data_IF_520339645003
#
_entry.id   IF_520339645003
#
_cell.length_a   1.000
_cell.length_b   1.000
_cell.length_c   1.000
_cell.angle_alpha   90.00
_cell.angle_beta   90.00
_cell.angle_gamma   90.00
#
_symmetry.space_group_name_H-M   'P 1'
#
loop_
_entity.id
_entity.type
_entity.pdbx_description
1 polymer ?
#
# COMPACT_ATOMS: atom_id res chain seq x y z
N UNK A 1 13.21 -39.09 -22.37
CA UNK A 1 14.43 -37.46 -21.85
C UNK A 1 12.78 -36.83 -21.79
N UNK A 2 12.93 -35.85 -21.00
CA UNK A 2 12.22 -34.73 -21.31
C UNK A 2 12.78 -33.66 -21.81
N UNK A 3 12.39 -33.05 -23.27
CA UNK A 3 13.48 -31.94 -23.74
C UNK A 3 12.43 -31.12 -23.30
N UNK A 4 13.25 -30.15 -22.83
CA UNK A 4 13.15 -28.64 -22.60
C UNK A 4 13.35 -27.99 -23.58
N UNK A 5 12.80 -26.75 -23.35
CA UNK A 5 12.62 -25.59 -24.17
C UNK A 5 11.22 -24.67 -24.48
N UNK A 6 11.37 -23.35 -25.67
CA UNK A 6 9.55 -23.34 -24.68
C UNK A 6 8.71 -23.67 -25.71
N UNK A 7 7.37 -23.98 -24.56
CA UNK A 7 6.35 -24.43 -24.75
C UNK A 7 5.64 -23.65 -25.20
N UNK A 8 5.40 -22.24 -25.66
CA UNK A 8 4.18 -21.59 -25.77
C UNK A 8 4.13 -21.21 -27.58
N UNK A 9 3.27 -21.51 -27.77
CA UNK A 9 3.08 -21.22 -29.38
C UNK A 9 3.37 -19.74 -29.88
N UNK A 10 3.04 -18.82 -29.16
CA UNK A 10 3.42 -17.84 -29.46
C UNK A 10 4.54 -17.24 -29.36
N UNK A 11 5.18 -17.77 -28.51
CA UNK A 11 7.07 -17.80 -29.16
C UNK A 11 7.21 -17.61 -30.34
N UNK A 12 8.61 -16.72 -30.34
CA UNK A 12 9.43 -16.89 -31.36
C UNK A 12 10.30 -17.85 -31.60
N UNK A 13 10.23 -18.64 -30.84
CA UNK A 13 11.41 -19.58 -30.52
C UNK A 13 10.53 -20.83 -29.63
N UNK A 14 9.03 -20.80 -30.23
CA UNK A 14 8.34 -22.26 -29.75
C UNK A 14 9.04 -23.78 -29.84
N UNK A 15 9.27 -24.80 -29.36
CA UNK A 15 10.05 -25.85 -29.77
C UNK A 15 8.74 -26.47 -29.78
N UNK A 16 8.19 -27.61 -30.54
CA UNK A 16 6.96 -28.00 -30.44
C UNK A 16 7.58 -29.62 -29.87
N UNK A 17 8.63 -29.97 -29.80
CA UNK A 17 9.19 -31.36 -29.23
C UNK A 17 9.53 -31.35 -28.02
N UNK A 18 9.54 -29.81 -27.12
CA UNK A 18 9.53 -29.55 -25.97
C UNK A 18 8.41 -29.58 -24.93
N UNK A 19 8.76 -31.19 -23.99
CA UNK A 19 8.03 -30.98 -22.81
C UNK A 19 7.65 -30.48 -21.57
N UNK A 20 8.84 -29.85 -21.57
CA UNK A 20 8.70 -28.75 -20.52
C UNK A 20 9.23 -27.75 -20.93
N UNK A 21 8.92 -26.98 -20.43
CA UNK A 21 9.22 -25.40 -20.38
C UNK A 21 10.30 -24.75 -19.31
N UNK A 22 11.81 -24.39 -20.30
CA UNK A 22 12.84 -23.87 -19.58
C UNK A 22 12.69 -22.59 -19.42
N UNK A 23 12.06 -21.49 -19.84
CA UNK A 23 11.87 -20.12 -19.28
C UNK A 23 12.40 -19.14 -20.74
N UNK A 24 12.91 -20.19 -21.73
CA UNK A 24 13.62 -19.42 -22.78
C UNK A 24 12.57 -18.95 -23.64
N UNK A 25 11.39 -18.70 -23.49
CA UNK A 25 10.68 -18.03 -24.14
C UNK A 25 10.99 -16.47 -25.06
N UNK A 26 10.91 -16.40 -26.29
CA UNK A 26 10.87 -15.17 -26.75
C UNK A 26 9.89 -14.43 -27.21
N UNK A 27 8.92 -13.31 -26.80
CA UNK A 27 7.60 -12.86 -27.26
C UNK A 27 8.22 -11.41 -28.20
N UNK A 28 7.53 -11.22 -29.21
CA UNK A 28 7.48 -10.51 -29.92
C UNK A 28 6.95 -9.36 -30.18
N UNK A 29 7.04 -8.14 -29.48
CA UNK A 29 5.80 -7.14 -29.64
C UNK A 29 6.51 -5.90 -30.13
N UNK A 30 5.36 -4.91 -31.06
CA UNK A 30 5.27 -4.22 -32.38
C UNK A 30 5.10 -3.07 -31.31
N UNK A 31 5.37 -1.75 -31.17
CA UNK A 31 4.88 -0.69 -30.32
C UNK A 31 5.86 0.13 -31.28
N UNK A 32 4.61 1.09 -31.60
CA UNK A 32 4.79 2.59 -32.26
C UNK A 32 5.92 2.33 -33.55
N UNK A 33 5.90 1.48 -34.03
CA UNK A 33 6.88 0.91 -35.58
C UNK A 33 8.38 0.26 -35.16
N UNK A 34 8.61 0.05 -33.57
CA UNK A 34 9.67 -0.23 -33.10
C UNK A 34 9.07 -1.85 -33.03
N UNK A 35 10.29 -3.13 -33.15
CA UNK A 35 10.15 -4.64 -32.48
C UNK A 35 10.89 -4.35 -31.31
N UNK A 36 10.28 -5.11 -30.02
CA UNK A 36 10.66 -5.31 -28.72
C UNK A 36 10.70 -7.08 -28.91
N UNK A 37 11.77 -7.40 -28.39
CA UNK A 37 11.93 -8.64 -28.09
C UNK A 37 11.64 -9.09 -26.24
N UNK A 38 10.56 -9.75 -25.85
CA UNK A 38 10.92 -9.90 -24.11
C UNK A 38 11.30 -11.40 -24.13
N UNK A 39 12.24 -11.67 -23.28
CA UNK A 39 12.54 -12.99 -22.96
C UNK A 39 11.97 -12.88 -21.24
N UNK A 40 11.50 -14.28 -20.90
CA UNK A 40 11.23 -14.47 -19.46
C UNK A 40 12.44 -14.33 -18.58
N UNK A 41 12.26 -13.60 -17.37
CA UNK A 41 13.42 -13.77 -16.64
C UNK A 41 13.82 -15.16 -16.17
N UNK A 42 15.37 -15.31 -16.07
CA UNK A 42 15.56 -16.26 -15.65
C UNK A 42 15.43 -16.38 -14.20
N UNK A 43 14.76 -16.91 -13.44
CA UNK A 43 14.90 -17.11 -11.67
C UNK A 43 16.54 -16.96 -11.03
N UNK A 44 17.16 -17.31 -11.48
CA UNK A 44 18.01 -17.97 -11.39
C UNK A 44 19.44 -16.45 -11.27
N UNK A 45 19.05 -15.40 -12.37
CA UNK A 45 19.66 -13.69 -12.29
C UNK A 45 18.63 -13.55 -11.66
N UNK A 46 17.39 -13.07 -10.78
CA UNK A 46 16.93 -12.37 -9.88
C UNK A 46 17.62 -12.42 -8.60
N UNK A 47 18.37 -11.44 -8.72
CA UNK A 47 18.68 -11.14 -7.04
C UNK A 47 18.17 -10.62 -6.51
N UNK A 48 16.94 -10.94 -5.35
CA UNK A 48 16.39 -10.32 -4.26
C UNK A 48 16.97 -9.33 -3.60
N UNK A 49 17.36 -7.82 -4.11
CA UNK A 49 17.80 -6.35 -3.29
C UNK A 49 16.84 -6.30 -2.49
N UNK A 50 15.40 -6.90 -2.44
CA UNK A 50 14.46 -5.97 -1.39
C UNK A 50 14.90 -5.85 0.39
N UNK A 51 14.93 -4.41 0.72
CA UNK A 51 15.50 -4.30 2.17
C UNK A 51 14.42 -3.63 2.87
N UNK A 52 13.99 -3.96 3.77
CA UNK A 52 12.90 -3.13 4.86
C UNK A 52 13.42 -1.98 5.74
N UNK A 53 13.47 -0.91 4.89
CA UNK A 53 14.05 0.41 5.36
C UNK A 53 12.62 1.10 6.18
N UNK A 54 12.98 1.50 7.29
CA UNK A 54 11.94 2.25 8.36
C UNK A 54 12.58 3.30 8.86
N UNK A 55 11.90 5.10 9.02
CA UNK A 55 12.52 6.20 9.13
C UNK A 55 12.53 6.20 10.82
N UNK A 56 12.99 6.09 11.92
CA UNK A 56 12.81 6.66 13.28
C UNK A 56 12.70 8.74 12.99
N UNK A 57 11.48 9.21 12.89
CA UNK A 57 11.60 10.60 13.42
C UNK A 57 12.07 11.17 14.54
N UNK A 58 12.85 10.40 15.82
CA UNK A 58 13.18 10.83 16.75
C UNK A 58 14.61 11.01 16.23
N UNK A 59 15.58 9.73 15.70
CA UNK A 59 16.67 9.67 15.72
C UNK A 59 16.77 10.84 13.94
N UNK A 60 16.27 10.80 13.37
CA UNK A 60 16.21 11.23 11.63
C UNK A 60 17.29 10.59 11.50
N UNK A 61 16.85 9.24 11.18
CA UNK A 61 17.53 8.14 11.03
C UNK A 61 16.94 6.58 10.06
N UNK A 62 17.46 6.37 9.09
CA UNK A 62 16.82 5.07 8.54
C UNK A 62 17.73 3.86 9.42
N UNK A 63 16.71 3.01 9.61
CA UNK A 63 17.49 2.10 10.80
C UNK A 63 17.06 0.35 10.42
N UNK A 64 17.17 -0.18 9.70
CA UNK A 64 16.54 -1.57 10.07
C UNK A 64 17.73 -2.47 8.87
N UNK A 65 18.27 -3.52 9.91
CA UNK A 65 19.16 -4.88 8.92
C UNK A 65 18.67 -5.85 9.96
N UNK A 66 17.59 -6.02 10.26
CA UNK A 66 16.74 -7.47 9.97
C UNK A 66 15.90 -7.91 9.60
N UNK A 67 15.49 -9.30 9.83
CA UNK A 67 14.57 -9.85 8.74
C UNK A 67 13.22 -10.17 9.92
N UNK A 68 13.07 -9.38 10.97
CA UNK A 68 11.95 -9.54 11.64
C UNK A 68 11.01 -7.83 12.36
N UNK A 69 10.24 -8.37 13.03
CA UNK A 69 9.32 -6.71 13.42
C UNK A 69 9.54 -7.22 14.81
N UNK A 70 10.26 -5.91 15.31
CA UNK A 70 11.09 -6.39 16.61
C UNK A 70 9.53 -6.16 17.91
N UNK A 71 9.54 -6.42 19.08
CA UNK A 71 8.49 -5.69 20.12
C UNK A 71 8.76 -4.72 20.63
N UNK A 72 10.06 -4.53 21.27
CA UNK A 72 10.07 -3.42 21.48
C UNK A 72 11.59 -2.31 20.72
N UNK A 73 11.77 -1.03 21.22
CA UNK A 73 12.42 0.28 20.63
C UNK A 73 13.26 0.66 22.20
N UNK A 74 14.75 0.78 22.12
CA UNK A 74 14.93 1.45 23.38
C UNK A 74 16.60 2.20 22.44
N UNK A 75 16.80 3.05 23.01
CA UNK A 75 18.17 3.82 22.05
C UNK A 75 18.80 4.03 23.60
N UNK A 76 20.18 4.24 23.76
CA UNK A 76 21.34 4.80 24.06
C UNK A 76 21.71 6.12 23.34
N UNK A 77 22.90 6.85 24.27
CA UNK A 77 23.04 7.92 23.84
C UNK A 77 23.60 8.25 22.23
N UNK A 78 24.28 6.73 21.91
CA UNK A 78 25.00 6.87 20.91
C UNK A 78 24.47 5.76 19.89
N UNK A 79 23.16 5.23 19.93
CA UNK A 79 22.80 3.75 19.31
C UNK A 79 21.45 3.48 19.67
N UNK A 80 20.62 3.22 18.45
CA UNK A 80 19.38 2.33 18.79
C UNK A 80 19.95 0.85 18.84
N UNK A 81 18.88 0.31 19.45
CA UNK A 81 18.27 -0.97 19.97
C UNK A 81 17.30 -1.23 19.86
N UNK A 82 17.01 -3.06 19.17
CA UNK A 82 15.68 -3.42 19.18
C UNK A 82 15.78 -4.73 20.47
N UNK A 83 14.55 -5.37 20.63
CA UNK A 83 14.43 -6.51 21.22
C UNK A 83 13.03 -7.27 20.80
N UNK A 84 13.62 -8.67 20.76
CA UNK A 84 12.66 -9.38 20.19
C UNK A 84 12.89 -10.98 20.92
N UNK A 85 11.79 -11.33 22.09
CA UNK A 85 11.92 -12.23 22.68
C UNK A 85 12.55 -11.50 23.60
N UNK A 86 13.63 -12.25 23.89
CA UNK A 86 14.67 -12.28 25.36
C UNK A 86 15.98 -11.78 24.21
N UNK A 87 16.19 -11.33 23.15
CA UNK A 87 17.29 -11.43 22.60
C UNK A 87 17.24 -9.70 22.16
N UNK A 88 18.66 -8.72 22.47
CA UNK A 88 18.24 -7.62 22.11
C UNK A 88 19.68 -7.40 20.82
N UNK A 89 19.05 -7.03 19.61
CA UNK A 89 19.71 -6.28 18.22
C UNK A 89 20.03 -4.89 18.49
N UNK A 90 21.55 -4.54 17.48
CA UNK A 90 21.45 -3.07 17.52
C UNK A 90 21.54 -3.17 15.83
N UNK A 91 20.82 -1.96 15.80
CA UNK A 91 20.77 -1.41 14.38
C UNK A 91 22.34 -0.76 14.29
N UNK A 92 22.53 -0.95 12.62
CA UNK A 92 22.86 -0.93 11.61
C UNK A 92 24.14 -1.75 12.36
N UNK A 93 24.13 -2.75 12.70
CA UNK A 93 25.27 -3.69 12.77
C UNK A 93 25.40 -5.23 12.27
N UNK A 94 25.75 -5.70 11.69
CA UNK A 94 26.21 -6.68 10.68
C UNK A 94 25.53 -6.65 9.92
N UNK A 95 25.44 -7.82 8.90
CA UNK A 95 24.59 -7.47 7.05
C UNK A 95 23.39 -7.18 7.61
N UNK A 96 22.83 -6.86 6.14
CA UNK A 96 21.31 -6.52 6.27
C UNK A 96 20.40 -7.84 6.24
N UNK A 97 19.85 -8.03 7.07
CA UNK A 97 18.36 -9.02 7.46
C UNK A 97 17.62 -9.22 5.84
N UNK A 98 17.57 -10.28 5.26
CA UNK A 98 16.39 -10.45 4.23
C UNK A 98 15.03 -10.66 5.22
N UNK A 99 14.27 -9.82 4.49
CA UNK A 99 13.19 -10.26 5.36
C UNK A 99 12.09 -10.84 4.54
N UNK A 100 12.37 -12.21 4.41
CA UNK A 100 11.42 -13.25 3.91
C UNK A 100 10.39 -13.44 4.92
N UNK A 101 9.04 -12.48 4.86
CA UNK A 101 7.74 -13.13 4.85
C UNK A 101 6.79 -13.48 3.73
N UNK A 102 7.58 -14.99 3.93
CA UNK A 102 6.58 -15.74 2.15
C UNK A 102 4.95 -15.73 2.76
N UNK A 103 4.62 -14.91 3.67
CA UNK A 103 3.53 -14.53 3.77
C UNK A 103 2.87 -13.27 3.35
N UNK A 104 1.82 -13.12 2.37
CA UNK A 104 1.53 -11.25 1.95
C UNK A 104 0.94 -10.77 2.92
N UNK A 105 1.25 -9.85 3.61
CA UNK A 105 1.09 -8.89 4.17
C UNK A 105 0.18 -7.53 3.74
N UNK A 106 -0.56 -7.11 4.59
CA UNK A 106 -1.67 -5.76 4.18
C UNK A 106 -0.87 -5.10 4.76
N UNK A 107 -0.62 -3.78 4.04
CA UNK A 107 -0.13 -2.46 3.71
C UNK A 107 -0.53 -1.55 3.87
N UNK A 108 -0.16 -0.28 3.66
CA UNK A 108 -0.84 1.10 4.03
C UNK A 108 0.26 1.85 3.21
N UNK A 109 -0.16 3.20 2.61
CA UNK A 109 0.38 3.94 1.89
C UNK A 109 -0.38 5.56 2.38
N UNK A 110 0.49 6.34 3.12
CA UNK A 110 0.18 7.63 4.03
C UNK A 110 0.94 9.24 2.78
N UNK A 111 -0.73 9.30 1.89
CA UNK A 111 -0.17 10.47 1.45
C UNK A 111 -0.87 11.75 2.03
N UNK A 112 0.16 12.46 1.60
CA UNK A 112 0.02 13.86 2.70
C UNK A 112 -0.38 15.04 1.74
N UNK A 113 -1.61 15.72 2.02
CA UNK A 113 -1.52 16.81 1.43
C UNK A 113 -1.46 18.27 2.02
N UNK A 114 -0.98 19.27 1.40
CA UNK A 114 -0.88 20.31 2.27
C UNK A 114 -1.11 21.33 1.62
N UNK A 115 -1.76 22.97 2.24
CA UNK A 115 -2.24 24.20 1.91
C UNK A 115 -1.80 25.39 2.54
N UNK A 116 -1.38 26.02 2.30
CA UNK A 116 -1.25 27.50 2.64
C UNK A 116 -2.12 27.88 3.52
N UNK A 117 -3.40 27.75 3.14
CA UNK A 117 -4.86 28.22 4.06
C UNK A 117 -5.28 27.29 4.44
N UNK A 118 -6.40 27.48 5.11
CA UNK A 118 -7.24 26.43 5.56
C UNK A 118 -8.34 26.44 4.55
N UNK A 119 -8.74 24.80 4.18
CA UNK A 119 -9.48 24.18 3.31
C UNK A 119 -10.00 22.87 4.00
N UNK A 120 -11.52 22.96 2.98
CA UNK A 120 -12.30 21.94 3.35
C UNK A 120 -12.27 21.04 2.20
N UNK A 121 -11.88 19.68 3.15
CA UNK A 121 -11.78 18.51 1.87
C UNK A 121 -13.09 17.69 1.48
N UNK A 122 -13.31 18.17 0.15
CA UNK A 122 -15.04 17.64 -0.52
C UNK A 122 -15.00 16.24 -0.79
N UNK A 123 -14.20 15.85 -1.37
CA UNK A 123 -13.65 14.50 -2.16
C UNK A 123 -11.59 14.21 -2.49
N UNK A 124 -11.85 12.73 -2.11
CA UNK A 124 -10.41 12.12 -2.08
C UNK A 124 -10.53 10.92 -3.72
N UNK A 125 -9.46 11.32 -4.78
CA UNK A 125 -9.83 9.95 -5.84
C UNK A 125 -8.05 9.82 -6.09
N UNK A 126 -8.33 8.29 -6.36
CA UNK A 126 -7.30 7.60 -6.66
C UNK A 126 -7.20 6.75 -7.82
N UNK A 127 -5.91 6.50 -8.51
CA UNK A 127 -5.81 5.54 -9.72
C UNK A 127 -5.19 4.62 -9.59
N UNK A 128 -5.89 3.01 -9.32
CA UNK A 128 -5.18 2.39 -9.08
C UNK A 128 -4.89 0.74 -10.41
N UNK A 129 -4.64 0.38 -10.57
CA UNK A 129 -4.58 -1.68 -11.08
C UNK A 129 -4.11 -2.05 -9.95
N UNK A 130 -5.11 -3.05 -9.59
CA UNK A 130 -4.81 -4.80 -9.14
C UNK A 130 -4.89 -5.56 -9.71
N UNK A 131 -3.44 -6.52 -10.04
CA UNK A 131 -3.04 -7.20 -10.77
C UNK A 131 -2.65 -8.84 -9.60
N UNK A 132 -3.18 -9.89 -10.20
CA UNK A 132 -3.33 -11.36 -9.41
C UNK A 132 -2.27 -11.53 -9.51
N UNK A 133 -2.01 -13.05 -9.12
CA UNK A 133 -0.59 -13.44 -8.89
C UNK A 133 -0.12 -14.43 -10.75
N UNK A 134 -1.30 -14.26 -11.28
CA UNK A 134 -1.18 -14.93 -13.39
C UNK A 134 -0.91 -13.20 -13.71
N UNK A 135 -0.48 -12.11 -13.10
CA UNK A 135 -0.93 -10.62 -13.58
C UNK A 135 -1.82 -10.21 -14.52
N UNK A 136 -2.92 -10.61 -14.66
CA UNK A 136 -4.29 -10.14 -14.86
C UNK A 136 -4.72 -9.14 -13.88
N UNK A 137 -5.01 -8.47 -15.02
CA UNK A 137 -5.95 -7.08 -14.24
C UNK A 137 -7.05 -7.66 -13.10
N UNK A 138 -7.64 -7.54 -11.78
CA UNK A 138 -8.77 -7.63 -11.02
C UNK A 138 -9.40 -6.08 -10.91
N UNK A 139 -10.76 -6.28 -11.58
CA UNK A 139 -11.17 -5.44 -10.78
C UNK A 139 -11.75 -4.54 -9.42
N UNK A 140 -10.27 -4.73 -8.65
CA UNK A 140 -10.41 -4.54 -7.41
C UNK A 140 -9.80 -3.07 -6.96
N UNK A 141 -9.97 -2.42 -6.23
CA UNK A 141 -8.64 -1.08 -5.37
C UNK A 141 -8.72 -1.32 -3.69
N UNK A 142 -7.93 -0.61 -3.53
CA UNK A 142 -8.03 -0.15 -1.77
C UNK A 142 -8.81 -1.15 -0.61
N UNK A 143 -8.50 -1.79 0.17
CA UNK A 143 -9.41 -2.40 1.07
C UNK A 143 -10.27 -1.32 2.37
N UNK A 144 -9.22 -0.67 2.62
CA UNK A 144 -9.62 0.56 3.39
C UNK A 144 -9.11 1.74 3.55
N UNK A 145 -10.05 3.12 3.37
CA UNK A 145 -9.29 4.61 3.55
C UNK A 145 -9.47 4.96 5.11
N UNK A 146 -8.49 5.44 5.46
CA UNK A 146 -8.46 6.57 6.59
C UNK A 146 -8.35 7.94 6.37
N UNK A 147 -9.06 8.99 6.94
CA UNK A 147 -8.47 10.10 6.72
C UNK A 147 -8.39 10.61 8.00
N UNK A 148 -7.22 11.91 8.10
CA UNK A 148 -7.13 12.54 9.51
C UNK A 148 -6.33 14.21 9.09
N UNK A 149 -6.83 14.77 10.61
CA UNK A 149 -6.00 16.08 10.23
C UNK A 149 -5.52 16.15 11.53
N UNK A 150 -5.28 17.53 12.20
CA UNK A 150 -4.97 17.48 13.82
C UNK A 150 -5.88 17.20 14.78
N UNK A 151 -7.07 17.59 14.70
CA UNK A 151 -8.28 17.31 15.31
C UNK A 151 -9.42 16.25 15.13
N UNK A 152 -10.00 16.05 13.79
CA UNK A 152 -10.75 15.06 13.20
C UNK A 152 -9.86 14.23 12.42
N UNK A 153 -10.95 12.87 12.83
CA UNK A 153 -10.25 11.54 12.20
C UNK A 153 -11.76 10.58 11.59
N UNK A 154 -11.85 10.45 9.88
CA UNK A 154 -12.80 9.08 9.28
C UNK A 154 -12.81 7.81 10.15
N UNK A 155 -12.11 7.54 11.01
CA UNK A 155 -12.14 5.90 11.14
C UNK A 155 -11.81 5.63 9.71
N UNK A 156 -11.61 4.14 10.56
CA UNK A 156 -11.46 3.17 9.25
C UNK A 156 -12.34 2.62 8.70
N UNK A 157 -12.55 3.54 6.99
CA UNK A 157 -13.67 3.02 6.07
C UNK A 157 -13.06 1.89 5.54
N UNK A 158 -14.17 0.52 5.36
CA UNK A 158 -14.05 -0.46 4.56
C UNK A 158 -14.21 -0.17 2.94
N UNK A 159 -13.58 -0.27 1.96
CA UNK A 159 -14.29 0.41 0.70
C UNK A 159 -15.00 -1.22 0.50
N UNK A 160 -14.34 -2.01 0.60
CA UNK A 160 -15.10 -3.46 -0.09
C UNK A 160 -16.82 -3.32 0.44
N UNK A 161 -17.23 -2.80 1.16
CA UNK A 161 -18.71 -2.81 1.70
C UNK A 161 -19.40 -1.75 0.74
N UNK A 162 -18.87 -1.16 0.25
CA UNK A 162 -19.44 0.36 -0.30
C UNK A 162 -19.67 -0.08 -1.59
N UNK A 163 -19.03 -1.15 -2.41
CA UNK A 163 -19.13 -1.33 -3.91
C UNK A 163 -19.87 -2.61 -3.94
N UNK A 164 -20.06 -3.43 -3.31
CA UNK A 164 -21.29 -4.86 -3.61
C UNK A 164 -22.69 -3.92 -3.41
N UNK A 165 -23.06 -2.67 -3.03
CA UNK A 165 -24.17 -2.00 -3.21
C UNK A 165 -24.38 -1.06 -4.24
N UNK A 166 -23.07 -1.02 -5.12
CA UNK A 166 -23.51 -0.04 -6.50
C UNK A 166 -23.15 -1.48 -7.58
N UNK A 167 -24.13 -1.93 -7.85
CA UNK A 167 -24.43 -2.81 -8.80
C UNK A 167 -24.37 -1.94 -10.36
N UNK A 168 -23.60 -1.82 -11.14
CA UNK A 168 -23.47 -1.74 -12.03
C UNK A 168 -22.48 -2.04 -13.27
N UNK A 169 -23.02 -2.68 -14.47
CA UNK A 169 -22.15 -3.08 -15.19
C UNK A 169 -21.40 -1.63 -16.23
N UNK A 170 -20.21 -1.50 -15.80
CA UNK A 170 -19.20 -0.62 -16.30
C UNK A 170 -18.35 -0.88 -16.68
N UNK A 171 -18.02 -0.37 -17.90
CA UNK A 171 -16.67 -0.91 -18.34
C UNK A 171 -15.07 -0.80 -18.35
N UNK A 172 -14.89 -2.03 -18.45
CA UNK A 172 -13.65 -2.14 -17.63
C UNK A 172 -11.89 -1.55 -18.05
N UNK A 173 -12.08 -0.34 -18.28
CA UNK A 173 -10.63 0.55 -18.78
C UNK A 173 -10.07 1.54 -17.76
N UNK A 174 -10.17 2.65 -16.49
CA UNK A 174 -10.00 3.68 -16.38
C UNK A 174 -9.22 3.41 -14.64
N UNK A 175 -9.45 2.36 -13.88
CA UNK A 175 -9.09 2.53 -12.60
C UNK A 175 -9.26 3.64 -11.52
N UNK A 176 -9.84 4.65 -12.00
CA UNK A 176 -9.98 5.78 -11.54
C UNK A 176 -11.18 5.41 -10.17
N UNK A 177 -11.16 5.91 -8.94
CA UNK A 177 -12.30 5.68 -8.09
C UNK A 177 -12.04 7.14 -7.16
N UNK A 178 -13.16 7.67 -7.05
CA UNK A 178 -13.96 8.51 -6.02
C UNK A 178 -14.44 8.59 -4.64
N UNK A 179 -14.14 9.07 -3.78
CA UNK A 179 -14.85 8.94 -2.43
C UNK A 179 -14.95 10.23 -1.50
N UNK A 180 -16.41 10.56 -1.50
CA UNK A 180 -16.75 11.55 -1.09
C UNK A 180 -17.67 11.45 0.09
N UNK A 181 -18.23 12.67 1.07
CA UNK A 181 -19.20 12.36 2.25
C UNK A 181 -18.81 11.29 3.50
N UNK A 182 -17.37 11.75 3.40
CA UNK A 182 -16.47 11.43 4.96
C UNK A 182 -16.83 12.64 5.58
N UNK A 183 -16.89 12.38 6.91
CA UNK A 183 -17.03 13.03 7.95
C UNK A 183 -16.01 12.53 9.53
N UNK A 184 -16.15 13.70 10.22
CA UNK A 184 -15.53 13.04 11.60
C UNK A 184 -16.28 12.34 12.22
N UNK A 185 -15.61 11.22 12.69
CA UNK A 185 -16.26 10.36 13.56
C UNK A 185 -15.36 10.43 14.86
N UNK A 186 -14.54 10.99 15.36
CA UNK A 186 -13.90 11.40 17.00
C UNK A 186 -15.17 11.54 17.96
N UNK A 187 -15.29 10.86 19.34
CA UNK A 187 -15.77 11.04 19.91
C UNK A 187 -15.79 11.96 20.78
N UNK A 188 -14.24 12.80 20.96
CA UNK A 188 -13.96 14.05 21.79
C UNK A 188 -12.33 14.51 20.57
N UNK A 189 -12.38 15.91 20.85
CA UNK A 189 -11.40 16.81 19.72
C UNK A 189 -10.25 16.44 20.79
N UNK A 190 -9.18 16.11 20.47
CA UNK A 190 -7.69 16.65 21.14
C UNK A 190 -6.78 15.11 21.57
N UNK A 191 -7.86 14.15 21.35
CA UNK A 191 -7.52 12.56 21.85
C UNK A 191 -6.67 11.54 20.89
N UNK A 192 -5.67 11.10 21.19
CA UNK A 192 -4.79 10.39 20.41
C UNK A 192 -5.73 9.50 19.83
N UNK A 193 -5.49 9.37 18.72
CA UNK A 193 -6.73 8.55 17.76
C UNK A 193 -5.68 7.49 16.99
N UNK A 194 -4.36 7.48 16.64
CA UNK A 194 -3.33 6.54 15.73
C UNK A 194 -2.36 6.01 17.17
N UNK A 195 -2.88 4.73 17.21
CA UNK A 195 -1.81 4.06 18.08
C UNK A 195 -0.42 3.84 17.45
N UNK A 196 0.33 3.27 18.36
CA UNK A 196 1.30 3.20 18.25
C UNK A 196 2.43 2.44 17.07
N UNK A 197 3.43 2.28 16.84
CA UNK A 197 4.47 1.53 15.76
C UNK A 197 3.73 0.15 15.45
N UNK A 198 4.29 -0.49 16.47
CA UNK A 198 3.42 -2.02 17.19
C UNK A 198 2.65 -1.91 16.52
N UNK A 199 1.13 -1.10 16.71
CA UNK A 199 -0.42 -1.61 16.17
C UNK A 199 -0.20 -0.97 14.81
N UNK A 200 1.10 -0.44 13.90
CA UNK A 200 1.02 -0.16 12.39
C UNK A 200 0.39 1.26 12.86
N UNK A 201 0.17 1.89 13.60
CA UNK A 201 -0.42 2.97 13.79
C UNK A 201 -2.28 2.91 13.31
N UNK A 202 -2.75 1.86 13.82
CA UNK A 202 -3.91 1.69 13.50
C UNK A 202 -4.73 2.80 14.59
N UNK A 203 -6.14 2.87 14.01
CA UNK A 203 -7.07 3.81 13.95
C UNK A 203 -7.50 3.49 15.66
N UNK A 204 -7.12 3.96 16.79
CA UNK A 204 -7.76 3.25 17.93
C UNK A 204 -9.60 2.99 18.36
N UNK A 205 -9.97 1.95 18.46
CA UNK A 205 -11.28 1.58 18.39
C UNK A 205 -12.20 2.50 19.36
N UNK A 206 -11.93 3.00 20.40
CA UNK A 206 -12.30 3.31 21.52
C UNK A 206 -12.81 5.38 21.07
N UNK A 207 -12.07 5.54 20.07
CA UNK A 207 -11.92 7.24 20.14
C UNK A 207 -12.93 7.00 18.59
N UNK A 208 -13.25 6.94 17.73
CA UNK A 208 -13.96 6.48 17.03
C UNK A 208 -15.96 6.18 17.37
N UNK A 209 -16.70 6.97 16.90
CA UNK A 209 -17.76 6.15 17.23
C UNK A 209 -18.43 6.17 15.37
N UNK A 210 -18.80 5.22 15.34
CA UNK A 210 -19.68 5.10 13.75
C UNK A 210 -20.68 5.42 13.69
N UNK A 211 -21.44 5.50 15.72
CA UNK A 211 -22.95 5.86 15.25
C UNK A 211 -23.46 7.46 15.68
N UNK A 212 -22.28 8.34 15.22
CA UNK A 212 -22.34 9.86 15.75
C UNK A 212 -23.40 10.15 14.53
N UNK A 213 -24.48 11.08 15.16
CA UNK A 213 -25.78 11.76 14.91
C UNK A 213 -24.82 12.46 13.65
N UNK A 214 -25.77 12.59 12.63
CA UNK A 214 -25.08 13.80 11.92
C UNK A 214 -25.02 14.83 11.75
N UNK A 215 -25.65 15.32 12.77
CA UNK A 215 -25.29 17.02 13.02
C UNK A 215 -23.99 17.31 13.85
N UNK A 216 -23.39 15.76 14.34
CA UNK A 216 -22.51 16.23 15.29
C UNK A 216 -21.18 15.79 14.39
N UNK A 217 -21.20 15.40 12.76
CA UNK A 217 -20.61 14.81 11.96
C UNK A 217 -20.65 15.93 11.38
N UNK A 218 -18.97 16.96 11.69
CA UNK A 218 -18.26 17.89 10.95
C UNK A 218 -17.63 17.74 9.85
N UNK A 219 -17.70 18.48 8.86
CA UNK A 219 -16.99 18.51 7.73
C UNK A 219 -15.26 18.40 7.99
N UNK A 220 -14.63 17.44 7.73
CA UNK A 220 -12.73 17.93 7.64
C UNK A 220 -12.46 19.19 7.33
N UNK A 221 -11.96 19.77 7.88
CA UNK A 221 -11.29 21.00 7.50
C UNK A 221 -9.94 21.30 8.19
N UNK A 222 -8.74 21.68 7.40
CA UNK A 222 -7.50 22.29 8.18
C UNK A 222 -6.25 22.60 7.17
N UNK A 223 -5.00 22.75 7.35
CA UNK A 223 -4.25 22.88 6.52
C UNK A 223 -3.46 21.75 5.65
N UNK A 224 -3.55 21.03 6.50
CA UNK A 224 -3.15 19.60 5.77
C UNK A 224 -4.19 18.33 5.98
N UNK A 225 -3.69 17.23 5.41
CA UNK A 225 -4.66 16.16 5.47
C UNK A 225 -3.67 14.99 5.51
N UNK A 226 -4.49 13.93 6.30
CA UNK A 226 -3.39 12.95 5.50
C UNK A 226 -4.06 11.93 5.46
N UNK A 227 -4.07 11.08 4.04
CA UNK A 227 -5.11 9.85 3.46
C UNK A 227 -4.13 9.09 4.02
N UNK A 228 -4.38 7.63 4.46
CA UNK A 228 -4.18 6.16 4.55
C UNK A 228 -5.02 5.39 3.49
N UNK A 229 -4.41 5.13 2.50
CA UNK A 229 -5.00 3.99 2.07
C UNK A 229 -3.99 2.78 2.36
N UNK A 230 -5.32 1.66 2.58
CA UNK A 230 -4.78 0.38 3.11
C UNK A 230 -4.84 -0.50 1.68
N UNK A 231 -4.25 -1.57 1.55
CA UNK A 231 -4.57 -2.72 0.73
C UNK A 231 -4.41 -3.77 1.62
N UNK A 232 -5.36 -4.95 1.48
CA UNK A 232 -4.92 -6.35 1.71
C UNK A 232 -4.55 -6.97 1.13
N UNK A 233 -3.17 -7.48 1.11
CA UNK A 233 -2.34 -8.35 0.61
C UNK A 233 -2.27 -9.74 0.69
N UNK A 234 -3.38 -10.09 1.69
CA UNK A 234 -3.13 -11.57 2.02
C UNK A 234 -3.57 -12.57 0.82
N UNK A 235 -3.77 -12.19 -0.05
CA UNK A 235 -4.44 -12.81 -1.67
C UNK A 235 -2.95 -13.15 -2.51
N UNK A 236 -2.42 -12.20 -1.98
CA UNK A 236 -0.91 -12.05 -3.02
C UNK A 236 -0.80 -11.10 -4.28
N UNK A 237 -1.85 -10.38 -4.34
CA UNK A 237 -2.25 -9.79 -5.31
C UNK A 237 -1.47 -8.07 -4.96
N UNK A 238 -0.94 -8.06 -6.67
CA UNK A 238 0.07 -6.40 -6.61
C UNK A 238 -0.87 -5.44 -7.19
N UNK A 239 -0.97 -4.59 -6.00
CA UNK A 239 -1.20 -3.26 -6.11
C UNK A 239 -0.46 -2.14 -6.63
N UNK A 240 -0.45 -1.73 -7.89
CA UNK A 240 -0.01 -0.34 -8.35
C UNK A 240 -1.03 0.55 -8.05
N UNK A 241 -0.27 2.05 -7.73
CA UNK A 241 -1.05 3.03 -7.28
C UNK A 241 -0.21 4.05 -8.40
N UNK A 242 -0.81 4.65 -9.19
CA UNK A 242 -0.42 5.67 -10.32
C UNK A 242 -1.02 6.98 -9.97
N UNK A 243 -1.50 7.26 -8.60
CA UNK A 243 -1.76 8.69 -8.38
C UNK A 243 -2.87 8.68 -7.11
N UNK A 244 -2.89 9.71 -6.47
CA UNK A 244 -4.05 10.06 -5.56
C UNK A 244 -4.19 11.71 -5.77
N UNK A 245 -4.92 12.28 -5.46
CA UNK A 245 -5.75 13.73 -5.81
C UNK A 245 -6.87 13.54 -4.71
N UNK A 246 -6.64 15.07 -4.22
CA UNK A 246 -8.01 15.69 -3.65
C UNK A 246 -9.08 16.99 -4.22
N UNK A 247 -10.27 16.77 -3.84
CA UNK A 247 -10.73 18.13 -4.36
C UNK A 247 -11.04 18.98 -3.15
N UNK A 248 -10.73 20.18 -2.84
CA UNK A 248 -10.64 20.49 -1.33
C UNK A 248 -10.91 22.27 -2.03
N UNK A 249 -11.88 23.18 -1.03
CA UNK A 249 -12.36 23.65 -0.80
C UNK A 249 -12.05 25.05 -0.46
N UNK A 250 -11.68 26.43 -0.84
CA UNK A 250 -11.31 27.34 0.25
C UNK A 250 -12.11 27.46 1.82
N UNK A 251 -11.66 27.62 3.00
CA UNK A 251 -12.59 27.42 4.43
C UNK A 251 -12.89 28.82 3.66
N UNK A 252 -14.16 29.47 3.94
CA UNK A 252 -14.84 30.64 3.69
C UNK A 252 -14.46 31.43 4.72
N UNK A 253 -14.23 31.19 6.58
CA UNK A 253 -13.31 31.43 7.27
C UNK A 253 -12.30 32.06 7.36
#
# INVERSE_FOLDING_TARGET
MATTGCTSPKAANYNPAATQDDGSCIFLEKIGGVCYAFQDVDQSQVVDESYTLSYSLLGKDWVFFHDFIPDFYFSTKTQLYNLKGSQIYQHHAGNPGIYHDANPRSFFVDVIFNAETEMILNSVSWLTEVLNQNGEAEFSTLTHITIWNNQQCTGRIAIADIWDQLQYQVRKTQGLWNFDSFRDMLVSYGTKFLLDIFHNFAVAPNVINANKPWFDQDLLHDNYFVIRLEFDNTSGNQLILHGADIDASKSPR
#
